data_IF_895962960938
#
_entry.id   IF_895962960938
#
_cell.length_a   1.000
_cell.length_b   1.000
_cell.length_c   1.000
_cell.angle_alpha   90.00
_cell.angle_beta   90.00
_cell.angle_gamma   90.00
#
_symmetry.space_group_name_H-M   'P 1'
#
loop_
_entity.id
_entity.type
_entity.pdbx_description
1 polymer ?
#
# COMPACT_ATOMS: atom_id res chain seq x y z
N UNK A 1 9.05 -15.73 6.52
CA UNK A 1 8.63 -16.59 6.95
C UNK A 1 9.15 -18.14 6.08
N UNK A 2 10.09 -18.65 6.93
CA UNK A 2 10.99 -20.43 6.58
C UNK A 2 10.05 -21.27 6.65
N UNK A 3 9.90 -21.88 5.25
CA UNK A 3 9.37 -23.28 5.46
C UNK A 3 10.02 -24.80 6.35
N UNK A 4 9.02 -25.48 6.89
CA UNK A 4 10.15 -26.53 7.27
C UNK A 4 9.20 -28.04 6.58
N UNK A 5 10.01 -28.71 5.91
CA UNK A 5 9.94 -30.33 5.85
C UNK A 5 8.35 -30.74 4.64
N UNK A 6 8.90 -31.65 4.34
CA UNK A 6 8.88 -32.18 2.45
C UNK A 6 7.51 -32.66 2.45
N UNK A 7 6.32 -31.70 2.00
CA UNK A 7 4.79 -32.34 1.46
C UNK A 7 5.30 -33.57 0.75
N UNK A 8 5.95 -33.30 -0.61
CA UNK A 8 5.59 -34.22 -1.75
C UNK A 8 5.78 -35.61 -1.49
N UNK A 9 6.57 -35.90 -0.44
CA UNK A 9 7.13 -36.86 0.22
C UNK A 9 5.74 -38.04 0.82
N UNK A 10 5.15 -37.53 1.92
CA UNK A 10 4.16 -37.85 2.75
C UNK A 10 2.78 -37.78 2.17
N UNK A 11 2.29 -36.87 1.33
CA UNK A 11 1.42 -36.83 0.89
C UNK A 11 1.34 -38.51 -0.17
N UNK A 12 2.69 -38.90 -0.56
CA UNK A 12 2.57 -39.72 -1.78
C UNK A 12 3.01 -41.72 -0.64
N UNK A 13 3.07 -41.06 0.06
CA UNK A 13 3.60 -42.57 1.23
C UNK A 13 2.34 -43.03 1.83
N UNK A 14 0.99 -42.81 2.98
CA UNK A 14 0.22 -42.89 3.66
C UNK A 14 -0.61 -43.51 2.96
N UNK A 15 -0.94 -43.48 1.81
CA UNK A 15 -2.48 -44.62 1.10
C UNK A 15 -2.15 -45.75 0.64
N UNK A 16 -1.14 -45.74 0.07
CA UNK A 16 -0.52 -46.92 -0.95
C UNK A 16 0.18 -48.06 -0.17
N UNK A 17 0.57 -47.79 0.94
CA UNK A 17 1.47 -48.70 1.29
C UNK A 17 0.55 -50.11 1.57
N UNK A 18 -0.95 -49.94 1.84
CA UNK A 18 -1.58 -50.39 1.97
C UNK A 18 -2.45 -51.50 0.35
N UNK A 19 -2.38 -50.96 -0.56
CA UNK A 19 -2.73 -51.66 -1.56
C UNK A 19 -1.98 -52.58 -2.21
N UNK A 20 -0.35 -52.00 -2.25
CA UNK A 20 0.65 -52.77 -3.00
C UNK A 20 1.17 -53.93 -2.18
N UNK A 21 1.43 -53.83 -0.98
CA UNK A 21 1.27 -55.00 0.08
C UNK A 21 0.29 -56.03 0.32
N UNK A 22 -0.83 -55.83 -0.15
CA UNK A 22 -2.11 -56.61 -0.17
C UNK A 22 -2.05 -57.46 -1.61
N UNK A 23 -1.60 -56.97 -2.75
CA UNK A 23 -1.89 -57.44 -3.88
C UNK A 23 -0.66 -57.68 -4.98
N UNK A 24 0.68 -57.90 -4.18
CA UNK A 24 1.67 -58.56 -4.38
C UNK A 24 1.95 -58.17 -6.20
N UNK A 25 1.48 -56.76 -6.49
CA UNK A 25 1.86 -56.23 -7.77
C UNK A 25 3.71 -55.40 -7.49
N UNK A 26 4.33 -55.86 -8.61
CA UNK A 26 5.84 -55.54 -8.31
C UNK A 26 6.10 -53.62 -8.93
N UNK A 27 5.33 -53.37 -9.52
CA UNK A 27 4.94 -52.00 -10.40
C UNK A 27 3.72 -51.51 -10.78
N UNK A 28 3.12 -50.55 -9.97
CA UNK A 28 2.00 -49.80 -10.32
C UNK A 28 2.55 -48.12 -11.05
N UNK A 29 2.17 -48.08 -12.79
CA UNK A 29 2.07 -47.06 -13.55
C UNK A 29 0.83 -46.01 -13.16
N UNK A 30 1.45 -45.29 -11.83
CA UNK A 30 0.71 -44.50 -10.94
C UNK A 30 0.83 -43.02 -11.73
N UNK A 31 -0.45 -42.25 -11.82
CA UNK A 31 -0.03 -41.20 -12.20
C UNK A 31 -0.93 -39.96 -12.08
N UNK A 32 -0.68 -39.62 -10.24
CA UNK A 32 -1.45 -38.95 -9.74
C UNK A 32 -1.80 -37.54 -10.30
N UNK A 33 -1.99 -36.18 -9.87
CA UNK A 33 -2.05 -34.89 -10.13
C UNK A 33 -2.61 -34.57 -8.58
N UNK A 34 -1.57 -33.37 -8.23
CA UNK A 34 -1.87 -32.81 -6.90
C UNK A 34 -1.99 -31.41 -7.49
N UNK A 35 -2.70 -30.58 -6.05
CA UNK A 35 -2.50 -29.45 -5.97
C UNK A 35 -2.33 -28.81 -4.99
N UNK A 36 -1.43 -27.69 -4.60
CA UNK A 36 -0.37 -27.64 -3.53
C UNK A 36 -0.68 -25.75 -3.92
N UNK A 37 -0.95 -25.37 -2.57
CA UNK A 37 -1.59 -24.08 -2.69
C UNK A 37 0.40 -23.37 -2.49
N UNK A 38 1.24 -22.59 -2.76
CA UNK A 38 2.86 -22.44 -2.58
C UNK A 38 2.43 -20.90 -2.23
N UNK A 39 1.87 -20.04 -2.34
CA UNK A 39 1.52 -18.66 -1.74
C UNK A 39 0.39 -18.22 -1.34
N UNK A 40 0.14 -17.55 -0.38
CA UNK A 40 -0.98 -16.70 -0.18
C UNK A 40 -0.97 -15.37 0.31
N UNK A 41 -0.91 -14.40 -0.23
CA UNK A 41 -0.82 -13.16 0.07
C UNK A 41 -2.36 -11.89 -0.14
N UNK A 42 -1.57 -10.78 1.13
CA UNK A 42 -3.00 -10.08 1.00
C UNK A 42 -2.28 -8.71 0.91
N UNK A 43 -2.88 -7.34 0.42
CA UNK A 43 -2.31 -6.34 0.26
C UNK A 43 -3.40 -4.94 -0.05
N UNK A 44 -3.29 -4.62 1.59
CA UNK A 44 -4.22 -3.51 1.60
C UNK A 44 -3.67 -1.74 0.56
N UNK A 45 -5.01 -0.98 0.59
CA UNK A 45 -4.03 0.27 0.14
C UNK A 45 -2.34 0.95 0.54
N UNK A 46 -2.85 0.81 2.46
CA UNK A 46 -1.58 0.79 2.75
C UNK A 46 -0.22 0.57 2.46
N UNK A 47 -0.35 -1.14 2.52
CA UNK A 47 0.89 -1.42 2.12
C UNK A 47 1.31 -1.16 0.54
N UNK A 48 0.15 -1.00 -0.11
CA UNK A 48 0.44 -0.86 -1.68
C UNK A 48 1.12 0.46 -1.70
N UNK A 49 0.84 1.71 -0.85
CA UNK A 49 1.40 2.65 -0.78
C UNK A 49 2.76 2.94 -0.02
N UNK A 50 3.43 1.73 0.59
CA UNK A 50 4.05 1.45 1.71
C UNK A 50 3.82 2.75 2.96
N UNK A 51 2.63 2.90 3.36
CA UNK A 51 2.47 3.79 4.18
C UNK A 51 2.96 3.24 5.98
N UNK A 52 3.29 4.08 6.37
CA UNK A 52 3.53 3.57 8.27
C UNK A 52 2.64 3.71 9.00
N UNK A 53 2.46 2.73 9.83
CA UNK A 53 1.03 3.33 10.95
C UNK A 53 0.79 4.32 11.22
N UNK A 54 1.62 4.90 11.66
CA UNK A 54 1.24 6.22 12.08
C UNK A 54 0.74 7.13 11.07
N UNK A 55 1.06 7.31 9.95
CA UNK A 55 0.74 8.34 9.08
C UNK A 55 -0.42 7.99 8.27
N UNK A 56 -1.32 6.51 8.81
CA UNK A 56 -2.50 6.38 8.65
C UNK A 56 -3.77 6.68 9.66
N UNK A 57 -4.44 7.37 9.39
CA UNK A 57 -5.81 7.24 10.21
C UNK A 57 -6.99 6.98 9.33
N UNK A 58 -7.83 6.06 10.60
CA UNK A 58 -9.20 5.78 9.92
C UNK A 58 -10.64 6.27 10.45
N UNK A 59 -10.57 7.32 9.90
CA UNK A 59 -11.96 8.35 10.10
C UNK A 59 -12.82 7.31 10.02
N UNK A 60 -14.07 7.34 11.20
CA UNK A 60 -15.31 6.60 10.38
C UNK A 60 -16.14 7.08 9.96
N UNK A 61 -16.44 6.54 8.78
CA UNK A 61 -17.44 7.01 7.84
C UNK A 61 -18.82 7.00 8.57
N UNK A 62 -19.75 7.64 8.59
CA UNK A 62 -20.80 7.47 9.26
C UNK A 62 -21.81 7.06 8.46
N UNK A 63 -21.96 5.89 7.97
CA UNK A 63 -23.21 5.85 7.25
C UNK A 63 -24.61 4.79 7.79
N UNK A 64 -25.76 5.41 7.67
CA UNK A 64 -26.75 4.96 8.80
C UNK A 64 -26.22 3.47 8.99
N UNK A 65 -25.98 3.20 10.12
CA UNK A 65 -26.24 1.62 10.96
C UNK A 65 -24.88 0.79 10.37
N UNK A 66 -24.07 1.49 10.03
CA UNK A 66 -22.75 0.79 10.05
C UNK A 66 -21.52 1.21 11.10
N UNK A 67 -21.01 0.80 12.29
CA UNK A 67 -20.30 1.29 13.36
C UNK A 67 -18.76 0.97 13.04
N UNK A 68 -18.39 0.55 11.78
CA UNK A 68 -17.11 0.16 11.80
C UNK A 68 -16.28 0.32 10.30
N UNK A 69 -16.86 1.06 9.72
CA UNK A 69 -16.43 1.33 8.07
C UNK A 69 -15.32 3.09 8.25
N UNK A 70 -14.29 2.63 7.63
CA UNK A 70 -13.36 3.81 8.05
C UNK A 70 -13.05 4.24 6.34
N UNK A 71 -12.86 5.20 6.17
CA UNK A 71 -12.11 5.68 4.83
C UNK A 71 -10.44 5.73 5.03
N UNK A 72 -9.98 5.36 4.14
CA UNK A 72 -8.23 5.47 4.10
C UNK A 72 -7.55 6.62 3.59
N UNK A 73 -7.37 7.26 4.76
CA UNK A 73 -6.44 8.91 4.83
C UNK A 73 -5.13 8.55 5.20
N UNK A 74 -4.15 9.24 4.73
CA UNK A 74 -2.97 9.68 5.08
C UNK A 74 -3.06 10.79 5.59
N UNK A 75 -2.26 10.72 7.20
CA UNK A 75 -1.86 11.54 7.96
C UNK A 75 -0.71 12.43 8.14
N UNK A 76 0.27 13.27 7.97
CA UNK A 76 1.68 13.70 7.96
C UNK A 76 1.52 15.06 9.26
N UNK A 77 2.13 14.89 9.63
CA UNK A 77 2.29 15.79 11.10
C UNK A 77 3.56 16.63 10.83
N UNK A 78 3.58 17.79 11.31
CA UNK A 78 5.04 18.61 11.75
C UNK A 78 4.77 19.51 12.76
N UNK A 79 5.80 19.48 13.88
CA UNK A 79 5.87 20.36 14.98
C UNK A 79 6.77 21.01 15.04
N UNK A 80 5.87 22.71 15.27
CA UNK A 80 7.40 23.53 15.11
C UNK A 80 7.81 23.40 16.57
N UNK A 81 9.51 23.98 16.95
CA UNK A 81 9.78 24.34 18.20
C UNK A 81 9.22 24.93 18.77
N UNK A 82 8.75 24.85 19.80
CA UNK A 82 7.98 26.01 20.83
C UNK A 82 8.98 27.11 21.10
N UNK A 83 7.70 28.22 21.02
CA UNK A 83 8.30 29.54 21.25
C UNK A 83 8.37 29.83 22.56
N UNK A 84 9.24 30.30 22.99
CA UNK A 84 9.34 30.70 24.53
C UNK A 84 9.46 32.21 24.63
N UNK A 85 9.61 33.07 25.71
CA UNK A 85 9.64 34.32 25.69
C UNK A 85 11.00 34.95 25.42
N UNK A 86 12.07 34.06 25.47
CA UNK A 86 13.29 34.93 24.48
C UNK A 86 13.06 34.93 23.48
N UNK A 87 12.54 34.46 21.90
CA UNK A 87 11.97 35.20 21.19
C UNK A 87 11.88 36.22 20.68
N UNK A 88 11.03 36.56 21.76
CA UNK A 88 10.25 38.01 21.38
C UNK A 88 11.22 39.34 22.10
N UNK A 89 12.18 39.23 22.81
CA UNK A 89 13.04 39.84 22.77
C UNK A 89 13.29 40.99 24.08
N UNK A 90 11.75 40.65 24.70
CA UNK A 90 11.14 42.02 25.77
C UNK A 90 12.22 41.77 27.24
N UNK A 91 12.11 43.11 27.80
CA UNK A 91 12.59 43.21 29.35
C UNK A 91 11.56 42.72 30.49
N UNK A 92 12.06 42.07 31.52
CA UNK A 92 11.71 41.10 31.94
C UNK A 92 10.47 39.76 31.30
N UNK A 93 9.42 39.69 32.08
CA UNK A 93 8.32 38.96 31.78
C UNK A 93 7.05 39.40 30.52
N UNK A 94 7.70 40.15 29.64
CA UNK A 94 6.69 40.71 28.77
C UNK A 94 6.95 40.25 27.51
N UNK A 95 5.80 40.06 26.92
CA UNK A 95 5.78 40.18 24.97
C UNK A 95 5.24 41.70 24.47
N UNK A 96 6.43 41.94 23.87
CA UNK A 96 5.52 43.14 23.17
C UNK A 96 5.11 42.83 21.80
N UNK A 97 4.34 44.35 21.92
CA UNK A 97 3.09 43.87 20.75
C UNK A 97 3.79 44.35 19.04
N UNK A 98 3.75 43.58 17.98
CA UNK A 98 4.82 44.06 16.64
C UNK A 98 3.86 42.83 16.01
N UNK A 99 4.53 43.17 14.79
CA UNK A 99 4.98 41.68 13.85
C UNK A 99 6.36 41.09 14.05
N UNK A 100 6.53 39.80 13.82
CA UNK A 100 7.50 39.28 14.02
C UNK A 100 7.01 37.85 13.00
N UNK A 101 7.26 38.25 11.47
CA UNK A 101 7.33 37.36 10.76
C UNK A 101 8.42 36.94 10.02
N UNK A 102 9.80 36.83 11.04
CA UNK A 102 10.99 36.48 11.05
C UNK A 102 11.39 35.75 11.87
N UNK A 103 10.56 35.10 12.71
CA UNK A 103 10.69 34.74 14.17
C UNK A 103 10.81 32.88 13.52
N UNK A 104 10.03 32.53 12.99
CA UNK A 104 10.04 31.28 11.56
C UNK A 104 10.74 31.05 10.32
N UNK A 105 11.72 30.30 10.42
CA UNK A 105 12.22 29.85 9.43
C UNK A 105 11.23 29.02 8.07
N UNK A 106 11.31 29.07 6.63
CA UNK A 106 10.38 28.09 6.39
C UNK A 106 10.26 26.63 6.52
N UNK A 107 9.57 26.08 7.00
CA UNK A 107 9.20 24.57 6.99
C UNK A 107 8.72 24.11 6.51
N UNK A 108 8.90 22.38 6.55
CA UNK A 108 7.87 21.73 5.53
C UNK A 108 7.53 20.34 6.13
N UNK A 109 6.40 19.74 5.94
CA UNK A 109 5.92 18.08 6.02
C UNK A 109 6.09 17.64 4.82
N UNK A 110 7.20 16.19 5.10
CA UNK A 110 7.23 15.19 4.10
C UNK A 110 6.02 14.36 4.08
N UNK A 111 5.63 14.54 2.65
CA UNK A 111 4.29 13.86 2.10
C UNK A 111 5.20 12.80 1.38
N UNK A 112 4.51 11.38 1.93
CA UNK A 112 5.08 9.95 1.70
C UNK A 112 4.07 9.63 0.73
N UNK A 113 3.15 10.21 -0.10
CA UNK A 113 1.68 10.05 -0.76
C UNK A 113 1.89 9.05 -1.89
N UNK A 114 3.37 8.46 -1.51
CA UNK A 114 3.51 7.36 -3.25
C UNK A 114 4.44 6.43 -2.39
N UNK A 115 5.33 6.85 -1.23
CA UNK A 115 5.98 5.94 -0.85
C UNK A 115 7.13 5.40 -1.66
N UNK A 116 7.01 3.83 -2.07
CA UNK A 116 8.01 2.86 -2.83
C UNK A 116 7.46 2.81 -3.71
N UNK A 117 6.64 3.55 -4.64
CA UNK A 117 5.94 3.77 -6.23
C UNK A 117 6.89 4.55 -6.59
N UNK A 118 7.08 3.31 -8.13
CA UNK A 118 8.50 4.51 -9.10
C UNK A 118 7.67 5.70 -9.56
N UNK A 119 6.68 5.56 -9.71
CA UNK A 119 5.67 7.02 -10.31
C UNK A 119 3.99 6.44 -9.66
N UNK A 120 3.55 7.55 -9.80
CA UNK A 120 1.69 7.42 -9.53
C UNK A 120 1.00 9.05 -9.24
N UNK A 121 -0.08 9.29 -9.35
CA UNK A 121 -0.40 10.27 -9.25
C UNK A 121 -2.09 10.23 -9.00
N UNK A 122 -2.25 11.12 -7.67
CA UNK A 122 -3.50 11.15 -7.25
C UNK A 122 -4.34 12.21 -7.00
N UNK A 123 -5.54 12.29 -7.22
CA UNK A 123 -5.62 14.00 -6.94
C UNK A 123 -7.04 13.37 -6.00
N UNK A 124 -6.96 13.98 -5.11
CA UNK A 124 -7.75 14.10 -3.72
C UNK A 124 -8.62 15.03 -3.56
N UNK A 125 -10.09 14.44 -3.39
CA UNK A 125 -11.25 15.59 -3.82
C UNK A 125 -11.29 16.51 -2.43
N UNK A 126 -10.65 16.38 -1.66
CA UNK A 126 -11.17 17.25 -0.46
C UNK A 126 -9.81 16.93 0.75
N UNK A 127 -8.11 17.58 0.08
CA UNK A 127 -7.18 17.52 1.09
C UNK A 127 -7.40 18.54 1.87
N UNK A 128 -6.84 18.52 3.40
CA UNK A 128 -6.87 19.70 4.36
C UNK A 128 -5.82 19.39 5.26
N UNK A 129 -5.16 21.16 5.62
CA UNK A 129 -4.25 20.78 6.47
C UNK A 129 -4.67 22.05 7.48
N UNK A 130 -4.46 21.24 8.91
CA UNK A 130 -4.96 21.93 10.25
C UNK A 130 -3.61 22.47 10.93
N UNK A 131 -3.31 23.55 10.83
CA UNK A 131 -2.75 24.69 12.00
C UNK A 131 -3.50 24.61 13.54
N UNK A 132 -2.57 24.13 14.45
CA UNK A 132 -3.48 23.67 15.65
C UNK A 132 -2.25 24.40 16.67
N UNK A 133 -3.12 25.27 17.59
CA UNK A 133 -2.08 25.94 18.56
C UNK A 133 -2.64 25.80 20.07
N UNK A 134 -1.23 25.60 20.67
CA UNK A 134 -1.57 26.22 22.16
C UNK A 134 -0.67 27.15 23.02
N UNK A 135 -1.26 27.68 23.82
CA UNK A 135 -1.06 29.08 24.06
C UNK A 135 -0.47 29.05 25.71
N UNK A 136 0.50 29.19 26.36
CA UNK A 136 0.78 29.04 27.81
C UNK A 136 0.76 30.61 28.29
N UNK A 137 0.80 31.26 27.29
CA UNK A 137 1.15 32.68 27.57
C UNK A 137 0.40 33.53 28.16
N UNK A 138 0.13 34.32 28.82
CA UNK A 138 -0.64 35.29 29.23
C UNK A 138 -0.96 36.70 27.82
N UNK A 139 -0.82 36.32 26.50
CA UNK A 139 -0.92 37.07 25.57
C UNK A 139 -1.67 36.52 24.65
N UNK A 140 -2.46 37.51 23.75
CA UNK A 140 -2.99 36.93 22.25
C UNK A 140 -1.94 37.09 21.37
N UNK A 141 -2.23 35.70 19.97
CA UNK A 141 -1.66 35.68 19.21
C UNK A 141 -2.24 35.74 17.81
N UNK A 142 -1.71 36.55 16.85
CA UNK A 142 -2.48 36.24 15.63
C UNK A 142 -1.59 35.50 14.43
N UNK A 143 -1.77 34.62 13.68
CA UNK A 143 -1.12 33.84 13.11
C UNK A 143 -1.76 33.64 11.55
N UNK A 144 -0.13 34.45 10.68
CA UNK A 144 -0.90 34.21 9.26
C UNK A 144 0.23 33.16 8.51
N UNK A 145 -0.53 32.81 7.31
CA UNK A 145 1.20 32.11 6.53
C UNK A 145 1.49 33.12 5.83
N UNK A 146 2.73 33.01 5.47
CA UNK A 146 3.41 34.17 4.59
C UNK A 146 4.02 33.56 3.55
N UNK A 147 4.11 32.28 3.67
CA UNK A 147 4.22 31.47 2.10
C UNK A 147 3.89 30.04 2.20
N UNK A 148 2.93 29.65 1.18
CA UNK A 148 2.64 28.44 1.11
C UNK A 148 2.70 27.60 -0.23
N UNK A 149 3.40 26.51 -0.13
CA UNK A 149 3.12 26.19 -1.89
C UNK A 149 3.97 24.47 -1.47
N UNK A 150 3.17 23.69 -2.43
CA UNK A 150 3.74 22.44 -2.71
C UNK A 150 4.77 22.05 -3.42
N UNK A 151 5.27 21.36 -3.61
CA UNK A 151 6.84 20.76 -4.25
C UNK A 151 6.61 19.64 -4.49
N UNK A 152 6.71 18.70 -6.00
CA UNK A 152 6.93 17.87 -6.81
C UNK A 152 8.81 17.61 -6.90
N UNK A 153 9.11 16.57 -6.23
CA UNK A 153 10.57 16.42 -6.36
C UNK A 153 11.20 16.06 -7.27
N UNK A 154 10.57 14.72 -8.06
CA UNK A 154 10.56 14.53 -9.74
C UNK A 154 10.85 15.55 -10.63
N UNK A 155 9.68 16.51 -10.32
CA UNK A 155 9.87 17.27 -11.43
C UNK A 155 10.12 18.82 -11.30
N UNK A 156 10.40 18.64 -9.69
CA UNK A 156 11.10 20.37 -9.40
C UNK A 156 9.65 21.42 -9.39
N UNK A 157 8.05 20.70 -9.83
CA UNK A 157 7.58 21.65 -9.98
C UNK A 157 6.97 22.21 -8.52
N UNK A 158 6.55 23.49 -8.71
CA UNK A 158 5.87 24.51 -7.93
C UNK A 158 4.60 24.58 -7.53
N UNK A 159 3.51 24.52 -6.81
CA UNK A 159 2.25 25.03 -6.66
C UNK A 159 2.33 25.21 -6.00
N UNK A 160 2.59 27.04 -5.20
CA UNK A 160 1.62 27.54 -4.71
C UNK A 160 0.19 27.96 -4.26
N UNK A 161 -0.05 28.53 -3.45
CA UNK A 161 -1.41 28.78 -2.55
C UNK A 161 -1.53 29.77 -1.95
N UNK A 162 -2.58 29.98 -1.18
CA UNK A 162 -2.86 31.51 -0.59
C UNK A 162 -3.94 31.16 0.39
N UNK A 163 -3.45 31.19 1.64
CA UNK A 163 -4.81 31.54 2.72
C UNK A 163 -4.98 33.44 2.87
N UNK A 164 -6.39 32.90 2.64
CA UNK A 164 -6.80 34.72 3.46
C UNK A 164 -7.38 35.03 4.55
N UNK A 165 -6.78 33.80 5.49
CA UNK A 165 -7.36 34.02 7.10
C UNK A 165 -6.42 33.75 8.12
N UNK A 166 -6.76 34.38 9.07
CA UNK A 166 -5.36 34.43 10.16
C UNK A 166 -5.95 34.12 11.31
N UNK A 167 -5.21 32.96 11.88
CA UNK A 167 -5.56 32.27 13.28
C UNK A 167 -5.43 33.31 14.30
N UNK A 168 -6.68 33.34 15.50
CA UNK A 168 -6.34 34.00 16.54
C UNK A 168 -6.24 32.92 17.68
N UNK A 169 -4.91 33.15 18.75
CA UNK A 169 -4.17 32.15 19.23
C UNK A 169 -4.91 32.80 20.76
N UNK A 170 -5.99 32.33 21.62
CA UNK A 170 -6.09 33.13 22.63
C UNK A 170 -5.09 33.02 23.73
N UNK A 171 -5.56 33.97 24.75
CA UNK A 171 -4.30 33.89 25.83
C UNK A 171 -4.69 32.67 25.92
N UNK A 172 -4.05 32.31 27.24
CA UNK A 172 -4.32 31.50 28.41
C UNK A 172 -5.00 32.12 29.42
N UNK A 173 -5.94 31.12 30.30
CA UNK A 173 -6.80 31.22 31.42
C UNK A 173 -6.43 30.53 32.45
N UNK A 174 -7.08 30.66 33.71
CA UNK A 174 -6.48 30.50 34.82
C UNK A 174 -6.33 29.20 35.12
N UNK A 175 -6.88 28.31 34.18
CA UNK A 175 -7.19 26.40 34.54
C UNK A 175 -6.63 26.27 32.90
N UNK A 176 -6.46 26.50 32.03
CA UNK A 176 -6.32 26.04 30.89
C UNK A 176 -5.70 26.98 30.01
N UNK A 177 -4.39 26.35 29.23
CA UNK A 177 -3.82 26.99 27.75
C UNK A 177 -4.77 27.60 27.21
N UNK A 178 -3.98 29.02 26.55
CA UNK A 178 -5.35 29.10 25.30
C UNK A 178 -5.19 28.30 23.91
N UNK A 179 -6.36 28.31 23.07
CA UNK A 179 -6.09 27.93 22.19
C UNK A 179 -6.56 28.67 20.54
N UNK A 180 -6.08 28.19 19.26
CA UNK A 180 -6.39 28.41 18.38
C UNK A 180 -5.85 27.52 16.87
N UNK A 181 -6.75 27.65 16.10
CA UNK A 181 -6.89 26.95 14.88
C UNK A 181 -7.21 27.63 14.12
N UNK A 182 -6.08 26.97 12.62
CA UNK A 182 -6.18 27.58 10.96
C UNK A 182 -6.38 26.32 10.45
N UNK A 183 -8.02 25.53 9.95
CA UNK A 183 -8.25 25.07 8.94
C UNK A 183 -7.79 25.34 8.03
N UNK A 184 -6.60 25.00 6.70
CA UNK A 184 -6.83 25.37 5.37
C UNK A 184 -7.26 24.17 4.50
N UNK A 185 -8.42 24.54 3.71
CA UNK A 185 -9.47 24.00 2.80
C UNK A 185 -9.67 23.92 1.42
N UNK A 186 -10.32 23.29 0.62
CA UNK A 186 -10.46 24.15 -0.33
C UNK A 186 -11.47 25.62 -0.82
N UNK A 187 -12.47 26.17 0.28
CA UNK A 187 -13.47 27.09 0.54
C UNK A 187 -12.38 28.06 0.98
N UNK A 188 -11.25 28.02 2.16
CA UNK A 188 -10.69 29.21 1.92
C UNK A 188 -9.00 29.36 1.74
N UNK A 189 -9.13 28.98 0.68
CA UNK A 189 -7.92 28.92 -0.58
C UNK A 189 -8.13 29.83 -2.09
N UNK A 190 -7.46 30.11 -2.09
CA UNK A 190 -7.33 31.39 -3.42
C UNK A 190 -7.40 29.96 -4.53
N UNK A 191 -6.44 29.13 -4.94
CA UNK A 191 -6.34 27.94 -5.35
C UNK A 191 -6.90 26.42 -4.55
N UNK A 192 -7.54 25.74 -5.29
CA UNK A 192 -8.08 24.91 -4.61
C UNK A 192 -7.04 23.52 -4.15
N UNK A 193 -6.95 23.19 -3.12
CA UNK A 193 -5.96 22.27 -2.07
C UNK A 193 -6.05 21.10 -2.67
N UNK A 194 -7.11 20.60 -3.82
CA UNK A 194 -7.20 19.43 -4.71
C UNK A 194 -6.00 19.33 -5.87
N UNK A 195 -5.66 21.00 -6.28
CA UNK A 195 -5.20 21.13 -7.51
C UNK A 195 -3.64 21.06 -7.31
N UNK A 196 -3.33 21.87 -5.76
CA UNK A 196 -2.21 21.69 -5.23
C UNK A 196 -1.70 20.56 -4.67
N UNK A 197 -2.12 19.98 -4.36
CA UNK A 197 -2.22 18.03 -3.85
C UNK A 197 -1.99 16.70 -5.33
N UNK A 198 -2.60 17.08 -6.62
CA UNK A 198 -2.82 16.55 -7.19
C UNK A 198 -1.54 16.13 -8.43
N UNK A 199 -0.55 17.32 -8.01
CA UNK A 199 0.98 16.93 -8.63
C UNK A 199 1.80 15.84 -7.79
N UNK A 200 0.98 14.86 -6.99
CA UNK A 200 1.45 14.06 -5.91
C UNK A 200 2.80 14.99 -5.03
N UNK A 201 2.72 16.33 -4.53
CA UNK A 201 3.82 16.78 -3.89
C UNK A 201 4.12 15.45 -2.81
N UNK A 202 5.69 16.17 -3.14
CA UNK A 202 6.32 14.92 -1.91
C UNK A 202 6.95 16.05 -0.53
N UNK A 203 6.33 17.60 -0.65
CA UNK A 203 6.46 18.42 0.80
C UNK A 203 5.59 18.80 0.04
N UNK A 204 4.92 19.70 1.33
CA UNK A 204 4.23 20.75 2.14
C UNK A 204 5.13 21.95 2.50
N UNK A 205 5.45 23.11 2.02
CA UNK A 205 5.78 24.09 2.87
C UNK A 205 5.04 24.98 2.96
N UNK A 206 5.43 25.78 3.99
CA UNK A 206 4.76 26.86 4.69
C UNK A 206 5.78 27.94 5.52
N UNK A 207 5.52 29.03 5.82
CA UNK A 207 6.35 29.83 6.50
C UNK A 207 5.87 30.61 7.51
N UNK A 208 5.39 30.21 8.81
CA UNK A 208 4.50 31.25 9.97
C UNK A 208 4.61 32.48 9.61
N UNK A 209 3.84 33.62 9.74
CA UNK A 209 4.13 34.98 10.44
C UNK A 209 3.42 35.06 11.57
N UNK A 210 3.70 35.46 12.78
CA UNK A 210 3.44 35.89 13.91
C UNK A 210 3.17 37.40 13.98
N UNK A 211 1.98 37.46 15.24
CA UNK A 211 1.39 39.02 14.80
C UNK A 211 1.28 38.87 16.84
N UNK A 212 1.41 40.04 17.65
CA UNK A 212 1.16 40.06 18.91
C UNK A 212 0.22 41.55 18.62
N UNK A 213 -0.69 41.62 19.12
CA UNK A 213 -1.87 42.89 18.52
C UNK A 213 -1.62 43.70 19.53
N UNK A 214 -1.53 43.34 21.22
CA UNK A 214 -1.42 44.28 22.12
C UNK A 214 0.19 43.34 23.37
N UNK A 215 0.56 44.15 23.53
CA UNK A 215 1.74 43.66 24.78
C UNK A 215 0.80 43.02 25.96
N UNK A 216 1.68 41.95 26.17
CA UNK A 216 0.84 40.60 27.52
C UNK A 216 2.24 40.63 27.89
N UNK A 217 1.88 39.44 28.87
CA UNK A 217 3.17 38.48 30.17
C UNK A 217 3.21 37.23 29.47
N UNK A 218 4.37 36.66 29.78
CA UNK A 218 4.77 35.28 29.75
C UNK A 218 5.77 34.98 31.09
N UNK A 219 5.87 33.95 31.37
CA UNK A 219 6.47 33.41 32.50
C UNK A 219 7.72 32.24 32.05
N UNK A 220 8.49 32.50 32.53
CA UNK A 220 9.75 31.48 32.58
C UNK A 220 9.18 29.68 32.44
N UNK A 221 9.27 29.20 31.26
CA UNK A 221 8.99 28.23 30.60
C UNK A 221 7.40 27.83 30.01
N UNK A 222 6.72 28.91 30.13
CA UNK A 222 5.60 29.13 29.21
C UNK A 222 6.08 28.87 27.79
N UNK A 223 4.72 28.13 27.07
CA UNK A 223 5.62 28.04 25.31
C UNK A 223 4.05 28.31 24.81
N UNK A 224 4.57 28.89 23.59
CA UNK A 224 3.16 28.96 22.33
C UNK A 224 3.84 27.42 21.45
N UNK A 225 3.57 26.42 21.16
CA UNK A 225 3.34 25.27 20.51
C UNK A 225 2.56 25.50 19.07
N UNK A 226 3.11 25.37 18.40
CA UNK A 226 2.16 24.96 16.88
C UNK A 226 2.33 23.58 16.44
N UNK A 227 0.91 23.10 16.24
CA UNK A 227 1.25 21.71 15.35
C UNK A 227 0.35 22.22 14.14
N UNK A 228 1.09 21.24 13.33
CA UNK A 228 0.64 21.40 11.82
C UNK A 228 0.30 19.51 11.13
N UNK A 229 -1.05 19.33 10.65
CA UNK A 229 -1.42 18.36 10.43
C UNK A 229 -1.97 18.21 8.72
N UNK A 230 -1.74 17.85 8.00
CA UNK A 230 -2.40 17.50 6.66
C UNK A 230 -2.47 15.98 6.79
N UNK A 231 -4.19 16.09 6.15
CA UNK A 231 -4.90 14.47 6.11
C UNK A 231 -5.32 14.99 4.03
N UNK A 232 -5.05 13.82 3.78
CA UNK A 232 -5.03 13.63 2.46
C UNK A 232 -6.10 12.80 2.28
N UNK A 233 -7.15 12.71 2.68
CA UNK A 233 -8.39 11.38 2.05
C UNK A 233 -8.23 10.85 1.20
N UNK A 234 -8.55 9.50 0.74
CA UNK A 234 -8.24 8.75 -0.64
C UNK A 234 -9.69 8.87 -0.92
N UNK A 235 -10.63 9.61 -0.65
CA UNK A 235 -11.48 10.11 -1.78
C UNK A 235 -11.17 10.82 -2.80
N UNK A 236 -11.28 10.18 -4.57
CA UNK A 236 -10.43 11.09 -5.35
C UNK A 236 -10.06 9.66 -6.53
N UNK A 237 -9.16 9.83 -7.74
CA UNK A 237 -8.80 9.26 -8.71
C UNK A 237 -7.32 9.33 -8.75
N UNK A 238 -6.63 8.04 -9.03
CA UNK A 238 -5.27 8.24 -9.56
C UNK A 238 -4.88 6.61 -9.97
N UNK A 239 -3.52 6.97 -10.09
CA UNK A 239 -2.82 5.43 -10.41
C UNK A 239 -1.55 5.54 -9.45
N UNK A 240 -0.87 4.30 -9.41
CA UNK A 240 0.09 4.16 -9.22
C UNK A 240 0.88 2.76 -9.92
N UNK A 241 2.39 2.64 -9.65
CA UNK A 241 3.35 1.43 -9.61
C UNK A 241 4.00 1.31 -9.02
N UNK A 242 3.55 -0.03 -8.83
CA UNK A 242 4.42 -1.00 -7.70
C UNK A 242 5.57 -2.18 -8.20
N UNK A 243 6.38 -2.96 -8.17
CA UNK A 243 7.54 -3.98 -7.69
C UNK A 243 6.81 -4.39 -6.33
N UNK A 244 6.61 -5.53 -6.86
CA UNK A 244 6.48 -6.44 -5.19
C UNK A 244 7.54 -7.55 -5.75
N UNK A 245 7.96 -8.63 -4.75
CA UNK A 245 8.78 -9.65 -5.00
C UNK A 245 8.25 -10.70 -4.18
N UNK A 246 7.47 -11.92 -4.29
CA UNK A 246 6.96 -12.96 -3.60
C UNK A 246 7.83 -13.95 -3.75
N UNK A 247 8.52 -14.27 -2.32
CA UNK A 247 9.62 -15.07 -2.68
C UNK A 247 9.19 -16.84 -2.51
N UNK A 248 9.22 -17.53 -3.38
CA UNK A 248 9.16 -19.24 -2.67
C UNK A 248 10.32 -19.91 -2.79
N UNK A 249 10.22 -21.40 -2.19
CA UNK A 249 11.49 -22.08 -1.62
C UNK A 249 10.65 -23.37 -1.93
N UNK A 250 11.51 -24.05 -2.88
CA UNK A 250 11.81 -25.66 -2.98
C UNK A 250 12.62 -26.38 -2.12
N UNK A 251 12.29 -27.90 -1.14
CA UNK A 251 13.37 -27.91 -0.74
C UNK A 251 14.61 -28.71 -1.18
N UNK A 252 15.33 -29.02 -0.88
CA UNK A 252 16.97 -29.34 -0.91
C UNK A 252 16.35 -30.88 -2.27
N UNK A 253 15.72 -31.88 -1.41
CA UNK A 253 15.29 -32.98 -1.96
C UNK A 253 14.11 -32.92 -2.67
N UNK A 254 13.39 -31.89 -3.29
CA UNK A 254 12.60 -31.55 -4.13
C UNK A 254 13.29 -31.45 -5.69
N UNK A 255 14.43 -31.33 -5.92
CA UNK A 255 15.16 -30.76 -6.96
C UNK A 255 15.88 -32.39 -7.81
N UNK A 256 15.91 -33.16 -6.98
CA UNK A 256 16.54 -34.58 -7.47
C UNK A 256 15.14 -35.47 -8.35
N UNK A 257 13.95 -34.92 -7.85
CA UNK A 257 12.71 -35.51 -8.65
C UNK A 257 12.42 -34.80 -10.03
N UNK A 258 13.12 -33.69 -10.28
CA UNK A 258 12.54 -32.90 -11.85
C UNK A 258 12.08 -33.76 -12.71
N UNK A 259 13.42 -35.12 -13.08
CA UNK A 259 12.87 -36.26 -13.87
C UNK A 259 11.31 -36.25 -14.36
N UNK A 260 10.60 -36.75 -13.08
CA UNK A 260 9.63 -37.59 -13.22
C UNK A 260 8.10 -36.93 -13.22
N UNK A 261 8.62 -35.30 -13.28
CA UNK A 261 7.48 -34.44 -13.27
C UNK A 261 7.29 -33.97 -15.07
N UNK A 262 6.10 -34.33 -15.11
CA UNK A 262 5.52 -34.39 -16.86
C UNK A 262 5.13 -33.16 -17.01
N UNK A 263 4.21 -32.34 -16.62
CA UNK A 263 3.77 -31.07 -16.36
C UNK A 263 3.73 -30.26 -15.17
N UNK A 264 3.77 -29.08 -14.81
CA UNK A 264 3.41 -28.03 -13.89
C UNK A 264 2.57 -27.06 -14.66
N UNK A 265 1.10 -26.60 -14.03
CA UNK A 265 0.43 -25.72 -14.34
C UNK A 265 0.69 -25.14 -13.03
N UNK A 266 1.02 -23.61 -12.94
CA UNK A 266 1.20 -22.42 -12.16
C UNK A 266 -0.24 -22.17 -12.26
N UNK A 267 -1.18 -21.72 -11.20
CA UNK A 267 -2.21 -20.74 -10.91
C UNK A 267 -2.17 -20.23 -10.07
N UNK A 268 -2.55 -18.56 -10.65
CA UNK A 268 -2.23 -17.47 -10.37
C UNK A 268 -3.68 -16.94 -10.05
N UNK A 269 -4.47 -16.52 -8.74
CA UNK A 269 -5.97 -16.15 -8.73
C UNK A 269 -5.84 -14.98 -7.55
N UNK A 270 -6.33 -14.12 -8.60
CA UNK A 270 -6.87 -12.48 -7.26
C UNK A 270 -7.82 -12.63 -7.41
N UNK A 271 -8.62 -12.09 -6.27
CA UNK A 271 -9.67 -11.69 -5.55
C UNK A 271 -9.13 -9.82 -5.45
N UNK A 272 -10.07 -9.06 -6.15
CA UNK A 272 -9.36 -7.39 -6.09
C UNK A 272 -10.88 -7.06 -5.47
N UNK A 273 -10.95 -6.63 -3.47
CA UNK A 273 -11.98 -5.60 -3.07
C UNK A 273 -11.65 -4.59 -3.27
N UNK A 274 -10.56 -3.46 -4.06
CA UNK A 274 -10.23 -2.37 -4.17
C UNK A 274 -10.90 -1.65 -5.30
N UNK A 275 -11.42 -0.70 -5.16
CA UNK A 275 -11.81 0.06 -6.59
C UNK A 275 -10.58 0.19 -7.48
N UNK A 276 -9.79 -0.04 -7.64
CA UNK A 276 -8.61 -0.07 -8.48
C UNK A 276 -8.21 -1.52 -9.34
N UNK A 277 -8.57 -1.22 -10.89
CA UNK A 277 -8.26 -1.78 -11.85
C UNK A 277 -6.53 -2.17 -11.66
N UNK A 278 -5.94 -3.19 -11.52
CA UNK A 278 -4.60 -4.08 -11.37
C UNK A 278 -4.03 -4.53 -12.29
N UNK A 279 -3.01 -3.52 -13.60
CA UNK A 279 -2.40 -4.94 -14.56
C UNK A 279 -1.06 -4.78 -13.97
N UNK A 280 -1.12 -6.53 -14.32
CA UNK A 280 0.18 -7.66 -13.26
C UNK A 280 1.21 -7.75 -14.13
N UNK A 281 2.15 -7.02 -14.63
CA UNK A 281 3.26 -8.28 -15.32
C UNK A 281 4.07 -9.21 -13.90
N UNK A 282 4.17 -10.78 -14.12
CA UNK A 282 4.56 -11.41 -13.28
C UNK A 282 6.04 -12.00 -13.78
N UNK A 283 7.07 -12.46 -13.12
CA UNK A 283 8.59 -13.11 -13.63
C UNK A 283 8.70 -14.03 -12.59
N UNK A 284 9.73 -15.01 -12.83
CA UNK A 284 9.99 -15.64 -12.01
C UNK A 284 11.87 -15.01 -12.28
N UNK A 285 12.64 -15.07 -10.36
CA UNK A 285 13.24 -14.31 -10.53
C UNK A 285 14.27 -15.41 -9.48
N UNK A 286 15.53 -15.22 -9.70
CA UNK A 286 16.44 -15.74 -8.92
C UNK A 286 17.07 -14.43 -8.01
N UNK A 287 16.57 -14.04 -6.74
CA UNK A 287 16.89 -13.27 -5.96
C UNK A 287 18.08 -12.58 -5.68
N UNK A 288 19.17 -13.71 -6.08
CA UNK A 288 20.66 -14.14 -5.22
C UNK A 288 21.61 -13.11 -6.58
N UNK A 289 21.02 -13.07 -7.33
CA UNK A 289 21.31 -12.72 -8.33
C UNK A 289 20.92 -11.47 -9.19
N UNK A 290 19.43 -11.63 -8.75
CA UNK A 290 18.60 -10.42 -9.49
C UNK A 290 18.59 -10.85 -10.99
N UNK A 291 18.62 -11.94 -11.28
CA UNK A 291 18.65 -12.71 -12.60
C UNK A 291 16.96 -12.62 -13.13
N UNK A 292 16.33 -12.09 -14.49
CA UNK A 292 15.03 -12.71 -14.67
C UNK A 292 15.50 -14.06 -15.77
N UNK A 293 14.90 -15.19 -15.14
CA UNK A 293 14.72 -16.23 -15.13
C UNK A 293 13.11 -16.59 -16.84
N UNK A 294 12.53 -16.64 -16.64
CA UNK A 294 11.10 -16.47 -17.04
C UNK A 294 9.93 -15.07 -16.57
N UNK A 295 9.10 -15.03 -17.47
CA UNK A 295 7.62 -14.12 -17.84
C UNK A 295 7.39 -15.37 -17.32
N UNK A 296 6.26 -15.50 -16.21
CA UNK A 296 4.70 -15.62 -16.02
C UNK A 296 3.72 -15.39 -16.84
N UNK A 297 3.28 -16.05 -18.14
CA UNK A 297 2.19 -16.07 -18.96
C UNK A 297 1.14 -15.79 -18.00
N UNK A 298 0.21 -14.50 -18.05
CA UNK A 298 -0.95 -14.75 -17.02
C UNK A 298 -1.92 -14.78 -18.49
N UNK A 299 -3.46 -15.37 -18.30
CA UNK A 299 -4.03 -15.57 -19.28
C UNK A 299 -5.39 -15.28 -18.37
N UNK A 300 -6.50 -14.99 -18.79
CA UNK A 300 -8.10 -15.20 -18.34
C UNK A 300 -8.21 -16.34 -18.60
N UNK A 301 -8.71 -17.13 -17.04
CA UNK A 301 -9.32 -18.39 -16.74
C UNK A 301 -10.55 -18.75 -17.40
N UNK A 302 -11.19 -17.80 -17.53
CA UNK A 302 -12.82 -17.63 -18.02
C UNK A 302 -13.43 -17.14 -19.35
N UNK A 303 -12.24 -16.25 -20.22
CA UNK A 303 -12.29 -16.21 -21.41
C UNK A 303 -11.71 -17.43 -22.03
N UNK A 304 -10.49 -17.72 -21.54
CA UNK A 304 -9.25 -18.80 -22.46
C UNK A 304 -8.75 -17.74 -23.23
N UNK A 305 -8.97 -16.48 -23.61
CA UNK A 305 -7.96 -15.91 -24.81
C UNK A 305 -6.94 -15.11 -23.78
N UNK A 306 -6.24 -15.28 -24.94
CA UNK A 306 -4.74 -14.99 -24.35
C UNK A 306 -4.82 -13.45 -24.66
N UNK A 307 -4.64 -12.46 -23.37
CA UNK A 307 -4.55 -11.26 -23.32
C UNK A 307 -3.63 -10.39 -24.02
N UNK A 308 -3.62 -9.67 -25.84
CA UNK A 308 -2.46 -9.40 -25.93
C UNK A 308 -1.56 -9.06 -25.19
N UNK A 309 -0.58 -9.72 -24.37
CA UNK A 309 0.85 -9.21 -24.27
C UNK A 309 1.08 -10.02 -22.84
N UNK A 310 1.65 -9.76 -22.00
CA UNK A 310 1.99 -10.75 -21.25
C UNK A 310 1.66 -10.63 -19.70
N UNK A 311 0.39 -9.66 -19.72
CA UNK A 311 -0.16 -8.72 -18.19
C UNK A 311 -1.38 -9.51 -18.17
N UNK A 312 -1.62 -9.78 -17.29
CA UNK A 312 -3.18 -9.96 -16.61
C UNK A 312 -3.53 -8.44 -16.16
N UNK A 313 -5.17 -8.22 -16.66
CA UNK A 313 -5.73 -7.05 -15.99
C UNK A 313 -6.49 -7.65 -14.95
N UNK A 314 -6.86 -7.58 -13.69
CA UNK A 314 -7.61 -7.62 -12.67
C UNK A 314 -8.17 -6.51 -12.50
N UNK A 315 -9.59 -7.03 -12.87
CA UNK A 315 -10.37 -5.85 -12.63
C UNK A 315 -10.82 -5.00 -11.50
N UNK A 316 -11.16 -4.01 -11.53
CA UNK A 316 -11.39 -2.77 -9.94
C UNK A 316 -12.71 -4.00 -9.90
N UNK A 317 -12.61 -3.62 -7.67
CA UNK A 317 -14.19 -3.69 -7.57
C UNK A 317 -15.09 -3.55 -8.01
N UNK A 318 -16.63 -3.37 -7.88
CA UNK A 318 -17.40 -2.40 -8.25
C UNK A 318 -17.97 -1.86 -6.79
N UNK A 319 -17.91 -0.94 -6.38
CA UNK A 319 -18.29 0.29 -5.52
C UNK A 319 -19.71 0.24 -5.41
N UNK A 320 -19.88 -0.34 -4.39
CA UNK A 320 -21.61 -0.46 -3.84
C UNK A 320 -22.03 0.90 -3.31
N UNK A 321 -23.23 1.71 -4.05
CA UNK A 321 -23.54 2.44 -3.52
C UNK A 321 -23.98 2.78 -2.36
N UNK A 322 -23.55 4.37 -1.41
CA UNK A 322 -22.95 4.79 -0.41
C UNK A 322 -24.60 4.71 0.27
N UNK A 323 -25.44 4.72 -0.22
CA UNK A 323 -26.64 4.59 0.63
C UNK A 323 -27.37 2.94 1.01
N UNK A 324 -26.70 1.98 -0.24
CA UNK A 324 -27.15 0.40 0.04
C UNK A 324 -25.85 -0.18 0.71
N UNK A 325 -24.62 0.52 1.30
CA UNK A 325 -23.93 -0.07 2.23
C UNK A 325 -24.38 -0.29 3.56
N UNK A 326 -24.84 -1.68 3.68
CA UNK A 326 -25.63 -2.37 5.52
C UNK A 326 -24.48 -3.11 6.04
N UNK A 327 -23.43 -3.10 5.57
CA UNK A 327 -22.01 -3.47 6.29
C UNK A 327 -20.78 -3.21 6.44
N UNK A 328 -19.71 -3.76 6.63
CA UNK A 328 -18.25 -3.48 6.27
C UNK A 328 -17.49 -3.78 4.93
N UNK A 329 -18.54 -4.58 3.75
CA UNK A 329 -18.62 -4.53 2.41
C UNK A 329 -18.77 -3.55 1.59
N UNK A 330 -17.71 -2.64 0.67
CA UNK A 330 -18.52 -1.49 0.26
C UNK A 330 -18.23 -1.55 -1.51
N UNK A 331 -17.78 -2.99 -1.52
CA UNK A 331 -17.05 -3.29 -2.84
C UNK A 331 -18.28 -4.61 -3.19
N UNK A 332 -18.37 -4.93 -4.46
CA UNK A 332 -18.44 -6.16 -4.78
C UNK A 332 -16.62 -6.70 -5.60
N UNK A 333 -16.31 -7.59 -4.92
CA UNK A 333 -14.81 -7.96 -5.22
C UNK A 333 -14.68 -8.51 -6.78
N UNK A 334 -13.94 -8.30 -7.21
CA UNK A 334 -13.57 -8.33 -8.75
C UNK A 334 -12.49 -9.63 -8.45
N UNK A 335 -13.06 -11.01 -9.58
CA UNK A 335 -11.52 -12.30 -9.38
C UNK A 335 -11.33 -12.48 -10.97
N UNK A 336 -9.68 -12.59 -10.55
CA UNK A 336 -9.58 -13.28 -12.28
C UNK A 336 -8.19 -14.19 -11.83
N UNK A 337 -8.03 -15.20 -12.68
CA UNK A 337 -7.44 -16.22 -12.42
C UNK A 337 -6.29 -16.42 -13.74
N UNK A 338 -5.43 -17.06 -13.76
CA UNK A 338 -4.22 -17.46 -14.27
C UNK A 338 -3.66 -18.60 -14.71
N UNK A 339 -3.70 -19.18 -15.53
CA UNK A 339 -2.66 -20.66 -15.30
C UNK A 339 -1.87 -20.53 -16.35
N UNK A 340 -0.52 -20.99 -16.32
CA UNK A 340 1.16 -21.11 -17.23
C UNK A 340 0.98 -22.77 -16.61
N UNK A 341 1.11 -23.08 -18.11
CA UNK A 341 1.78 -24.34 -18.20
C UNK A 341 3.45 -24.37 -18.11
N UNK A 342 4.07 -24.85 -17.68
CA UNK A 342 5.34 -25.26 -17.67
C UNK A 342 5.66 -26.61 -18.15
N UNK A 343 6.38 -26.20 -19.25
CA UNK A 343 6.96 -27.90 -19.80
C UNK A 343 8.39 -28.30 -19.55
N UNK A 344 8.83 -29.87 -19.25
CA UNK A 344 9.95 -30.35 -19.31
C UNK A 344 10.58 -29.70 -20.48
N UNK A 345 10.38 -29.64 -21.50
CA UNK A 345 10.56 -28.89 -22.83
C UNK A 345 9.82 -28.35 -23.61
N UNK A 346 9.86 -26.41 -23.14
CA UNK A 346 9.08 -26.22 -23.91
C UNK A 346 9.08 -26.20 -25.48
N UNK A 347 8.08 -26.12 -26.04
CA UNK A 347 7.59 -26.65 -27.35
C UNK A 347 8.31 -25.44 -28.21
N UNK A 348 8.36 -23.91 -27.96
CA UNK A 348 8.75 -22.63 -28.66
C UNK A 348 10.12 -22.27 -28.67
N UNK A 349 10.19 -22.61 -27.10
CA UNK A 349 11.80 -21.94 -27.16
C UNK A 349 13.02 -23.31 -26.84
N UNK A 350 12.65 -24.49 -26.59
CA UNK A 350 13.30 -26.05 -26.33
C UNK A 350 13.86 -25.84 -25.31
N UNK A 351 13.72 -24.83 -23.79
CA UNK A 351 14.45 -24.97 -23.06
C UNK A 351 13.17 -25.68 -21.72
N UNK A 352 13.37 -25.70 -20.66
CA UNK A 352 13.08 -26.82 -19.69
C UNK A 352 12.76 -25.37 -18.36
N UNK A 353 11.57 -25.20 -18.75
CA UNK A 353 10.43 -23.85 -18.02
C UNK A 353 10.40 -24.62 -16.59
N UNK A 354 10.25 -26.54 -16.59
CA UNK A 354 10.25 -26.65 -15.21
C UNK A 354 11.25 -26.32 -14.03
N UNK A 355 12.68 -26.59 -14.74
CA UNK A 355 14.30 -26.15 -14.36
C UNK A 355 14.02 -24.72 -13.60
N UNK A 356 13.72 -24.02 -14.84
CA UNK A 356 13.41 -22.46 -14.55
C UNK A 356 12.73 -22.19 -13.55
N UNK A 357 11.44 -22.87 -13.29
CA UNK A 357 10.97 -22.60 -12.05
C UNK A 357 11.62 -22.47 -10.92
N UNK A 358 12.31 -23.78 -10.79
CA UNK A 358 13.52 -24.47 -9.47
C UNK A 358 14.76 -23.68 -9.53
N UNK A 359 15.44 -22.88 -10.69
CA UNK A 359 15.91 -22.11 -10.26
C UNK A 359 16.24 -20.76 -10.04
N UNK A 360 14.59 -20.43 -9.98
CA UNK A 360 14.33 -19.44 -9.48
C UNK A 360 13.66 -19.49 -8.02
N UNK A 361 14.24 -18.18 -7.36
CA UNK A 361 13.42 -18.12 -5.37
C UNK A 361 12.13 -17.22 -5.84
N UNK A 362 11.88 -16.29 -6.62
CA UNK A 362 10.96 -15.48 -5.97
C UNK A 362 10.13 -15.04 -7.41
N UNK A 363 8.49 -14.78 -7.09
CA UNK A 363 7.90 -14.01 -8.54
C UNK A 363 7.97 -12.77 -8.30
N UNK A 364 8.37 -11.61 -8.82
CA UNK A 364 8.71 -10.42 -9.50
C UNK A 364 6.95 -10.26 -9.63
N UNK A 365 6.29 -9.37 -8.75
CA UNK A 365 5.26 -9.01 -9.57
C UNK A 365 5.45 -7.19 -9.85
N UNK A 366 5.25 -7.06 -11.31
CA UNK A 366 5.40 -5.25 -11.58
C UNK A 366 3.55 -5.31 -11.63
N UNK A 367 3.50 -4.36 -11.07
CA UNK A 367 1.98 -3.58 -10.68
C UNK A 367 1.62 -2.66 -10.55
N UNK A 368 0.57 -2.00 -12.40
CA UNK A 368 -0.14 -0.81 -12.57
C UNK A 368 -1.21 -0.53 -11.79
N UNK A 369 -1.44 -0.18 -10.87
CA UNK A 369 -3.13 0.36 -9.95
C UNK A 369 -3.53 1.07 -10.45
N UNK A 370 -4.77 1.46 -11.04
CA UNK A 370 -5.52 2.98 -11.42
C UNK A 370 -6.86 2.94 -11.08
N UNK A 371 -7.60 4.06 -10.69
CA UNK A 371 -8.88 4.21 -10.00
C UNK A 371 -9.73 3.81 -11.13
N UNK A 372 -10.93 2.92 -11.01
CA UNK A 372 -12.25 2.92 -12.23
C UNK A 372 -12.59 4.26 -12.16
N UNK A 373 -12.64 4.29 -13.52
CA UNK A 373 -13.18 5.87 -13.77
C UNK A 373 -11.88 7.01 -14.09
N UNK A 374 -10.26 6.49 -13.42
CA UNK A 374 -9.53 7.34 -13.92
C UNK A 374 -9.26 8.34 -15.12
N UNK A 375 -9.89 7.36 -16.42
CA UNK A 375 -9.92 8.70 -17.45
C UNK A 375 -10.94 9.44 -17.70
N UNK A 376 -12.25 9.36 -16.82
CA UNK A 376 -13.04 9.98 -16.68
C UNK A 376 -13.34 11.15 -15.53
N UNK A 377 -12.50 11.14 -14.98
CA UNK A 377 -12.34 12.10 -14.10
C UNK A 377 -13.18 11.50 -12.71
N UNK A 378 -13.70 10.44 -12.82
CA UNK A 378 -14.67 9.50 -11.53
C UNK A 378 -14.31 9.59 -10.01
N UNK A 379 -14.84 9.86 -9.09
CA UNK A 379 -14.35 9.81 -8.16
C UNK A 379 -14.39 8.77 -7.16
N UNK A 380 -14.18 7.97 -6.47
CA UNK A 380 -14.24 6.63 -5.37
C UNK A 380 -13.79 7.21 -4.24
N UNK A 381 -14.19 6.62 -3.60
CA UNK A 381 -13.79 6.01 -1.96
C UNK A 381 -13.13 4.79 -1.85
N UNK A 382 -11.93 4.63 -1.11
CA UNK A 382 -10.87 3.66 -0.95
C UNK A 382 -11.28 3.73 0.80
N UNK A 383 -11.86 2.15 1.15
CA UNK A 383 -11.53 2.12 2.32
C UNK A 383 -10.63 1.23 2.90
N UNK A 384 -10.01 1.37 4.56
CA UNK A 384 -9.36 0.84 4.79
C UNK A 384 -8.99 -0.97 5.34
N UNK A 385 -10.66 -1.25 4.71
CA UNK A 385 -10.90 -2.87 4.99
C UNK A 385 -10.46 -3.53 3.51
N UNK A 386 -10.28 -3.01 2.71
CA UNK A 386 -10.08 -3.46 0.82
C UNK A 386 -8.67 -3.55 1.20
N UNK A 387 -9.07 -5.00 0.27
CA UNK A 387 -7.35 -5.31 -0.05
C UNK A 387 -7.60 -6.42 -1.53
N UNK A 388 -6.50 -6.49 -1.83
CA UNK A 388 -6.26 -7.17 -3.37
C UNK A 388 -5.84 -8.79 -2.78
N UNK A 389 -6.06 -9.80 -2.51
CA UNK A 389 -5.58 -11.21 -2.40
C UNK A 389 -4.97 -11.89 -3.53
N UNK A 390 -3.59 -12.00 -3.13
CA UNK A 390 -3.28 -13.12 -4.23
C UNK A 390 -3.07 -14.62 -3.59
N UNK A 391 -3.44 -15.58 -4.77
CA UNK A 391 -2.86 -17.03 -3.97
C UNK A 391 -2.24 -17.62 -5.65
N UNK A 392 -1.16 -18.32 -5.21
CA UNK A 392 -0.56 -19.22 -6.33
C UNK A 392 -0.54 -20.83 -5.91
N UNK A 393 -1.24 -21.71 -6.86
CA UNK A 393 -0.69 -22.68 -6.76
C UNK A 393 -0.53 -23.46 -7.89
N UNK A 394 0.42 -24.83 -7.72
CA UNK A 394 0.86 -25.52 -8.26
C UNK A 394 0.47 -26.57 -8.40
N UNK A 395 -0.17 -27.37 -9.83
CA UNK A 395 -1.06 -28.50 -10.22
C UNK A 395 0.50 -29.16 -11.12
N UNK A 396 0.58 -30.40 -10.20
CA UNK A 396 1.40 -30.75 -11.07
C UNK A 396 1.09 -32.68 -11.52
N UNK A 397 1.44 -33.27 -12.47
CA UNK A 397 1.04 -34.72 -12.55
C UNK A 397 2.97 -35.50 -12.37
N UNK A 398 2.83 -36.33 -11.44
CA UNK A 398 4.21 -37.48 -11.50
C UNK A 398 4.47 -38.11 -11.82
N UNK A 399 4.66 -38.53 -12.88
CA UNK A 399 5.50 -39.61 -13.63
C UNK A 399 6.05 -40.73 -13.53
N UNK A 400 5.53 -41.46 -11.99
CA UNK A 400 7.12 -42.05 -11.33
C UNK A 400 6.01 -43.38 -11.67
N UNK A 401 6.97 -44.58 -11.77
CA UNK A 401 6.43 -46.04 -11.34
C UNK A 401 7.03 -46.41 -10.06
N UNK A 402 5.53 -46.57 -9.18
CA UNK A 402 6.05 -46.37 -7.76
C UNK A 402 6.85 -48.24 -7.79
N UNK A 403 7.98 -48.43 -7.65
CA UNK A 403 8.36 -50.03 -7.46
C UNK A 403 8.36 -50.38 -5.60
N UNK A 404 8.40 -51.64 -5.31
CA UNK A 404 8.39 -51.58 -4.15
C UNK A 404 9.57 -51.38 -3.03
N UNK A 405 10.77 -51.32 -3.96
CA UNK A 405 11.85 -51.06 -3.40
C UNK A 405 11.93 -49.23 -2.98
N UNK A 406 11.35 -48.56 -4.21
CA UNK A 406 11.02 -47.33 -3.72
C UNK A 406 10.52 -47.11 -2.27
N UNK A 407 8.97 -48.18 -1.90
CA UNK A 407 8.19 -48.09 -1.10
C UNK A 407 9.10 -48.23 0.52
N UNK A 408 10.08 -49.19 0.79
CA UNK A 408 10.93 -49.77 1.28
C UNK A 408 11.60 -49.15 2.21
N UNK A 409 12.03 -47.93 1.02
CA UNK A 409 13.42 -46.81 1.60
C UNK A 409 12.03 -45.56 2.39
N UNK A 410 11.13 -45.32 1.83
CA UNK A 410 10.24 -44.33 2.67
C UNK A 410 9.65 -44.99 3.78
N UNK A 411 9.23 -46.09 4.27
CA UNK A 411 8.78 -46.25 5.30
C UNK A 411 9.94 -46.85 6.32
N UNK A 412 11.12 -47.08 6.26
CA UNK A 412 12.54 -47.34 6.74
C UNK A 412 11.89 -48.76 7.51
N UNK A 413 11.77 -49.70 6.59
CA UNK A 413 11.69 -50.99 6.97
C UNK A 413 13.10 -51.54 6.37
#
# INVERSE_FOLDING_TARGET
>A
MTMKKPLLYLLAGELFVFCITACNIDELAFRPTYAIPVVEARMTIGEILNSRPSEVETVQDTILGVNNLFNFQLVYTDTLDPLTLDFFGGSGNTVPAGNYDTLFQERNVFLRMTGNTESGDFRFTNPRVDFVFSNEMSTIFELKLNNTYTKNVKTGFISPFTINETAIISARNAEEPGTGSLPVTNDNTNDSLTSVFSPTPKFLYYTPGLRVPSPGTAESGEELNIYAKVTLPFTGYGQAVRNDTVPYSFGDGDTAGLGIIDFIYLRMAFENELPLEVTVNAFIVDTNTWQTLAQVRLYNSETGIALTGTAAVIPAATPIPREDIISNTTTEPSFNSSDMRLFKKNSTTGENDIQTLFDGNAILLNMSFKTNGYDNDEVIDIYSTQSIKFNMGIKTRINAPITRDSLTNLIGL
#
